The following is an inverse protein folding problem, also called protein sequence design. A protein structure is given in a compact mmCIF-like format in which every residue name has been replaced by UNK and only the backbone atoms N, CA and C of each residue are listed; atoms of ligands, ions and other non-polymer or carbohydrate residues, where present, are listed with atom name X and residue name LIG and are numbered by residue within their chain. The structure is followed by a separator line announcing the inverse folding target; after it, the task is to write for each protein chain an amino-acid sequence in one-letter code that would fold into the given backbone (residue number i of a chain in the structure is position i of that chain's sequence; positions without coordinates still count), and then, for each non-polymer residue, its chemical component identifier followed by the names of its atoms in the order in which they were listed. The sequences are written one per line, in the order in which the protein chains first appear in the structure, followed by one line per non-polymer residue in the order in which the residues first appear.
data_IF_042686551932
#
_entry.id   IF_042686551932
#
_cell.length_a   1.000
_cell.length_b   1.000
_cell.length_c   1.000
_cell.angle_alpha   90.00
_cell.angle_beta   90.00
_cell.angle_gamma   90.00
#
_symmetry.space_group_name_H-M   'P 1'
#
loop_
_entity.id
_entity.type
_entity.pdbx_description
1 polymer ?
#
# COMPACT_ATOMS: atom_id res chain seq x y z
N UNK A 1 -15.21 -23.89 29.63
CA UNK A 1 -14.33 -22.33 29.65
C UNK A 1 -13.70 -22.03 30.57
N UNK A 2 -12.31 -22.54 30.06
CA UNK A 2 -11.48 -22.50 31.27
C UNK A 2 -10.59 -20.79 30.98
N UNK A 3 -10.25 -20.18 31.42
CA UNK A 3 -9.43 -19.41 31.66
C UNK A 3 -8.34 -19.39 31.93
N UNK A 4 -6.92 -20.07 31.34
CA UNK A 4 -5.73 -20.33 31.98
C UNK A 4 -5.14 -18.73 32.55
N UNK A 5 -4.99 -18.80 33.05
CA UNK A 5 -4.10 -17.78 33.82
C UNK A 5 -2.81 -17.94 34.03
N UNK A 6 -1.63 -17.58 32.79
CA UNK A 6 -0.54 -17.32 32.69
C UNK A 6 -0.06 -16.67 34.37
N UNK A 7 0.64 -17.19 35.54
CA UNK A 7 0.90 -16.81 36.57
C UNK A 7 2.23 -16.40 36.27
N UNK A 8 2.67 -15.81 36.03
CA UNK A 8 3.94 -14.66 36.19
C UNK A 8 4.75 -15.10 36.98
N UNK A 9 6.02 -16.29 36.85
CA UNK A 9 6.81 -16.61 37.13
C UNK A 9 7.56 -15.69 38.32
N UNK A 10 7.29 -15.25 39.34
CA UNK A 10 8.51 -14.34 39.88
C UNK A 10 10.07 -14.03 39.89
N UNK A 11 10.62 -13.44 38.75
CA UNK A 11 12.06 -13.37 38.56
C UNK A 11 12.92 -13.12 40.14
N UNK A 12 13.05 -14.43 40.52
CA UNK A 12 14.20 -13.82 41.30
C UNK A 12 15.39 -14.13 41.11
N UNK A 13 16.22 -12.93 41.37
CA UNK A 13 17.23 -12.56 41.21
C UNK A 13 18.39 -13.56 42.16
N UNK A 14 19.14 -14.31 41.43
CA UNK A 14 19.93 -15.21 41.60
C UNK A 14 21.40 -14.62 42.32
N UNK A 15 21.81 -15.18 43.39
CA UNK A 15 23.43 -15.14 43.74
C UNK A 15 24.15 -14.58 42.78
N UNK A 16 25.16 -13.74 42.60
CA UNK A 16 26.01 -12.91 41.43
C UNK A 16 27.17 -14.34 41.73
N UNK A 17 27.31 -14.62 40.65
CA UNK A 17 28.92 -15.93 40.86
C UNK A 17 29.61 -15.68 39.36
N UNK A 18 30.51 -15.61 39.19
CA UNK A 18 31.31 -15.75 38.30
C UNK A 18 30.97 -16.87 37.30
N UNK A 19 31.14 -16.87 35.86
CA UNK A 19 30.25 -17.32 34.87
C UNK A 19 31.66 -18.44 34.38
N UNK A 20 30.89 -19.98 34.28
CA UNK A 20 31.40 -21.10 34.16
C UNK A 20 32.04 -21.25 32.74
N UNK A 21 33.25 -21.83 32.11
CA UNK A 21 33.72 -21.94 30.77
C UNK A 21 32.38 -22.79 29.96
N UNK A 22 31.98 -23.59 30.84
CA UNK A 22 31.13 -24.77 30.62
C UNK A 22 29.74 -23.77 30.07
N UNK A 23 29.28 -22.84 30.86
CA UNK A 23 28.56 -22.26 30.61
C UNK A 23 27.92 -21.08 29.60
N UNK A 24 29.41 -20.65 29.30
CA UNK A 24 29.50 -19.90 28.26
C UNK A 24 29.54 -20.71 26.99
N UNK A 25 29.82 -21.83 26.90
CA UNK A 25 29.77 -22.83 25.98
C UNK A 25 28.12 -23.39 25.23
N UNK A 26 27.50 -23.50 26.71
CA UNK A 26 26.06 -24.00 26.98
C UNK A 26 24.81 -22.72 26.25
N UNK A 27 25.19 -21.45 26.42
CA UNK A 27 24.61 -19.72 26.10
C UNK A 27 23.90 -20.53 24.16
N UNK A 28 22.79 -20.39 24.08
CA UNK A 28 22.44 -20.44 23.26
C UNK A 28 22.57 -19.23 21.94
N UNK A 29 23.57 -19.76 21.21
CA UNK A 29 24.03 -18.63 19.86
C UNK A 29 22.54 -18.42 19.23
N UNK A 30 20.98 -18.95 19.70
CA UNK A 30 20.37 -19.23 18.69
C UNK A 30 19.95 -17.83 18.49
N UNK A 31 19.74 -16.87 16.75
CA UNK A 31 18.94 -16.29 16.39
C UNK A 31 17.73 -17.30 16.61
N UNK A 32 16.81 -16.07 17.09
CA UNK A 32 15.51 -17.39 17.47
C UNK A 32 14.96 -17.41 15.72
N UNK A 33 14.68 -18.47 15.60
CA UNK A 33 13.93 -19.03 14.22
C UNK A 33 13.29 -17.71 13.44
N UNK A 34 13.47 -16.80 12.65
CA UNK A 34 12.88 -15.73 11.86
C UNK A 34 11.27 -16.22 11.55
N UNK A 35 10.97 -15.70 12.47
CA UNK A 35 9.27 -16.02 12.22
C UNK A 35 8.45 -15.61 11.18
N UNK A 36 8.26 -17.12 10.58
CA UNK A 36 8.21 -16.91 9.27
C UNK A 36 6.50 -16.14 8.73
N UNK A 37 6.61 -15.40 8.14
CA UNK A 37 5.23 -14.71 8.00
C UNK A 37 3.93 -15.64 7.81
N UNK A 38 3.15 -15.70 8.92
CA UNK A 38 1.70 -16.70 8.83
C UNK A 38 1.08 -15.92 7.26
N UNK A 39 0.72 -14.91 7.73
CA UNK A 39 0.00 -14.09 6.64
C UNK A 39 -0.02 -12.52 5.84
N UNK A 40 0.42 -12.49 5.08
CA UNK A 40 0.80 -10.99 3.97
C UNK A 40 -0.74 -10.13 4.33
N UNK A 41 -0.55 -8.75 4.76
CA UNK A 41 -1.67 -7.89 5.09
C UNK A 41 -1.21 -6.57 4.26
N UNK A 42 -2.85 -6.17 3.95
CA UNK A 42 -2.43 -4.32 3.67
C UNK A 42 -1.09 -3.49 3.76
N UNK A 43 -0.94 -3.80 5.21
CA UNK A 43 0.01 -2.73 5.56
C UNK A 43 1.58 -3.75 4.93
N UNK A 44 1.60 -4.84 4.72
CA UNK A 44 2.69 -5.75 4.19
C UNK A 44 2.72 -5.30 2.51
N UNK A 45 1.80 -5.15 1.95
CA UNK A 45 1.42 -4.83 0.87
C UNK A 45 1.71 -3.67 0.48
N UNK A 46 1.56 -2.51 1.41
CA UNK A 46 1.58 -0.96 1.23
C UNK A 46 3.44 -0.42 1.62
N UNK A 47 4.33 -1.74 2.38
CA UNK A 47 5.75 -1.38 2.57
C UNK A 47 6.18 -2.16 1.27
N UNK A 48 5.58 -3.43 0.75
CA UNK A 48 6.15 -3.51 -0.12
C UNK A 48 6.13 -2.90 -1.72
N UNK A 49 5.41 -2.23 -1.29
CA UNK A 49 5.15 -1.36 -2.98
C UNK A 49 6.28 -0.03 -2.48
N UNK A 50 6.44 0.36 -1.09
CA UNK A 50 7.45 1.18 -1.25
C UNK A 50 8.71 0.69 -1.55
N UNK A 51 8.95 -0.21 -0.92
CA UNK A 51 10.09 -0.57 -1.12
C UNK A 51 10.28 -0.87 -2.68
N UNK A 52 9.54 -1.59 -3.73
CA UNK A 52 9.76 -1.74 -5.41
C UNK A 52 9.63 -0.14 -5.24
N UNK A 53 9.37 0.58 -5.07
CA UNK A 53 9.29 2.46 -5.58
C UNK A 53 10.79 2.63 -5.12
N UNK A 54 11.80 2.15 -4.49
CA UNK A 54 13.28 1.85 -4.09
C UNK A 54 12.94 3.03 -3.13
N UNK A 55 12.16 3.20 -2.04
CA UNK A 55 12.25 3.62 -0.75
C UNK A 55 13.22 3.36 0.41
N UNK A 56 13.68 3.71 0.84
CA UNK A 56 15.41 2.99 1.88
C UNK A 56 14.31 2.72 2.88
N UNK A 57 14.65 1.17 3.20
CA UNK A 57 14.20 0.21 3.70
C UNK A 57 13.81 0.76 5.42
N UNK A 58 14.86 2.32 6.21
CA UNK A 58 14.53 3.02 7.14
C UNK A 58 13.10 3.87 6.88
N UNK A 59 13.37 4.27 5.97
CA UNK A 59 12.20 5.69 5.79
C UNK A 59 11.05 4.91 5.45
N UNK A 60 11.23 3.64 4.60
CA UNK A 60 9.91 2.78 4.52
C UNK A 60 9.48 2.58 5.67
N UNK A 61 9.89 1.42 6.99
CA UNK A 61 9.20 1.63 7.83
C UNK A 61 8.69 2.70 8.66
N UNK A 62 9.63 3.78 9.24
CA UNK A 62 8.95 4.97 9.58
C UNK A 62 7.68 5.42 9.08
N UNK A 63 7.45 5.50 7.91
CA UNK A 63 6.08 5.60 7.06
C UNK A 63 5.34 4.78 7.05
N UNK A 64 5.39 3.85 7.39
CA UNK A 64 4.32 2.50 7.30
C UNK A 64 4.17 2.25 8.53
N UNK A 65 4.65 2.68 9.49
CA UNK A 65 4.92 2.30 11.12
C UNK A 65 5.45 0.59 11.35
N UNK A 66 6.44 0.89 11.13
CA UNK A 66 7.32 -0.57 11.50
C UNK A 66 8.66 -0.23 11.67
N UNK A 67 9.30 -1.08 12.61
CA UNK A 67 10.81 -0.53 13.04
C UNK A 67 11.87 -0.92 12.65
N UNK A 68 12.79 -0.68 11.95
CA UNK A 68 13.64 -1.15 11.03
C UNK A 68 14.38 -2.48 11.40
N UNK A 69 14.27 -2.91 12.58
CA UNK A 69 14.37 -4.31 12.97
C UNK A 69 13.66 -5.69 12.15
N UNK A 70 12.14 -5.05 12.60
CA UNK A 70 10.98 -5.57 11.54
C UNK A 70 11.17 -5.67 10.44
N UNK A 71 11.28 -4.60 9.91
CA UNK A 71 11.45 -4.50 8.37
C UNK A 71 12.53 -5.39 8.09
N UNK A 72 13.70 -5.86 8.35
CA UNK A 72 14.95 -6.71 8.32
C UNK A 72 14.42 -7.55 8.40
N UNK A 73 13.53 -8.00 9.36
CA UNK A 73 13.22 -9.40 9.38
C UNK A 73 11.97 -10.10 8.03
N UNK A 74 11.15 -9.06 7.63
CA UNK A 74 10.93 -9.32 6.32
C UNK A 74 11.05 -9.71 5.51
N UNK A 75 12.47 -8.47 5.05
CA UNK A 75 13.32 -8.82 3.81
C UNK A 75 13.83 -10.30 3.86
N UNK A 76 13.72 -10.57 4.94
CA UNK A 76 14.69 -12.01 5.09
C UNK A 76 13.38 -13.24 4.20
N UNK A 77 12.00 -12.88 4.58
CA UNK A 77 10.93 -13.45 4.14
C UNK A 77 11.04 -13.68 3.26
N UNK A 78 10.87 -15.12 2.19
CA UNK A 78 10.81 -15.30 0.93
C UNK A 78 9.74 -15.07 0.12
N UNK A 79 8.47 -15.18 0.62
CA UNK A 79 7.12 -14.77 0.28
C UNK A 79 7.07 -13.08 0.42
N UNK A 80 7.31 -12.36 1.30
CA UNK A 80 7.75 -11.08 0.95
C UNK A 80 8.67 -10.23 0.17
N UNK A 81 10.04 -11.26 -0.32
CA UNK A 81 10.57 -11.06 -1.18
C UNK A 81 10.19 -11.25 -2.70
N UNK A 82 9.06 -12.06 -3.06
CA UNK A 82 8.57 -12.33 -4.21
C UNK A 82 7.37 -11.04 -4.48
N UNK A 83 6.77 -10.85 -3.22
CA UNK A 83 5.96 -9.76 -3.47
C UNK A 83 6.35 -8.68 -4.03
N UNK A 84 7.50 -8.49 -3.15
CA UNK A 84 8.65 -7.34 -3.82
C UNK A 84 8.83 -7.03 -4.95
N UNK A 85 9.09 -8.32 -5.72
CA UNK A 85 9.74 -8.41 -6.84
C UNK A 85 8.42 -7.98 -7.62
N UNK A 86 7.68 -8.87 -7.33
CA UNK A 86 6.05 -8.73 -8.27
C UNK A 86 5.78 -7.16 -8.90
N UNK A 87 5.74 -6.40 -7.47
CA UNK A 87 5.20 -5.12 -7.58
C UNK A 87 6.53 -4.62 -8.47
N UNK A 88 7.74 -4.98 -8.17
CA UNK A 88 8.89 -4.68 -9.17
C UNK A 88 8.85 -4.72 -10.62
N UNK A 89 7.78 -5.65 -11.16
CA UNK A 89 7.80 -6.60 -12.39
C UNK A 89 6.03 -5.98 -12.74
N UNK A 90 5.33 -5.09 -12.04
CA UNK A 90 3.98 -4.41 -12.93
C UNK A 90 4.56 -3.08 -13.56
N UNK A 91 5.52 -2.61 -13.24
CA UNK A 91 6.23 -1.46 -14.54
C UNK A 91 5.61 0.01 -13.43
N UNK A 92 4.55 -0.41 -12.36
CA UNK A 92 4.12 1.39 -11.74
C UNK A 92 5.88 2.10 -11.48
N UNK A 93 6.98 1.65 -11.29
CA UNK A 93 7.91 2.62 -11.10
C UNK A 93 8.73 3.48 -11.79
N UNK A 94 8.69 2.85 -13.40
CA UNK A 94 8.71 4.00 -14.81
C UNK A 94 8.36 4.92 -14.55
N UNK A 95 6.56 4.87 -14.85
CA UNK A 95 6.02 5.43 -14.41
C UNK A 95 5.70 6.80 -13.59
N UNK A 96 5.78 6.16 -12.68
CA UNK A 96 6.04 7.41 -11.31
C UNK A 96 6.92 8.24 -11.68
N UNK A 97 8.28 7.68 -11.71
CA UNK A 97 9.61 8.23 -11.84
C UNK A 97 9.88 9.28 -13.03
N UNK A 98 9.38 8.75 -14.40
CA UNK A 98 8.63 9.02 -15.48
C UNK A 98 8.23 10.69 -14.90
N UNK A 99 6.99 10.84 -14.46
CA UNK A 99 6.09 11.97 -14.19
C UNK A 99 6.86 12.54 -12.92
N UNK A 100 7.95 12.03 -12.09
CA UNK A 100 8.36 12.67 -11.60
C UNK A 100 9.27 13.85 -12.25
N UNK A 101 10.28 13.21 -12.90
CA UNK A 101 11.06 13.44 -14.21
C UNK A 101 10.78 14.64 -14.77
N UNK A 102 9.23 14.74 -15.44
CA UNK A 102 8.63 15.47 -16.23
C UNK A 102 8.31 16.76 -15.37
N UNK A 103 7.63 16.51 -14.22
CA UNK A 103 7.44 17.74 -13.26
C UNK A 103 8.51 18.77 -13.24
N UNK A 104 9.46 18.24 -12.55
CA UNK A 104 11.07 18.95 -12.53
C UNK A 104 11.48 19.53 -14.15
N UNK A 105 11.21 18.91 -14.95
CA UNK A 105 11.71 19.04 -16.38
C UNK A 105 10.45 20.33 -16.95
N UNK A 106 9.11 20.23 -16.36
CA UNK A 106 8.42 21.41 -16.89
C UNK A 106 8.81 22.39 -15.95
N UNK A 107 8.65 22.41 -14.90
CA UNK A 107 9.28 23.50 -13.93
C UNK A 107 10.53 24.53 -14.46
N UNK A 108 11.66 23.35 -14.51
CA UNK A 108 12.82 24.33 -15.08
C UNK A 108 12.54 24.92 -16.67
N UNK A 109 11.87 24.59 -17.63
CA UNK A 109 11.44 24.33 -18.98
C UNK A 109 10.68 25.91 -18.65
N UNK A 110 9.28 26.18 -17.89
CA UNK A 110 8.66 27.23 -17.51
C UNK A 110 9.51 28.67 -17.25
N UNK A 111 10.28 28.25 -16.27
CA UNK A 111 11.04 29.30 -15.45
C UNK A 111 11.79 30.07 -16.45
N UNK A 112 13.09 29.09 -17.36
CA UNK A 112 14.08 29.22 -18.26
C UNK A 112 12.74 30.51 -19.57
N UNK A 113 11.68 30.00 -20.10
CA UNK A 113 10.68 30.81 -21.08
C UNK A 113 10.54 31.91 -19.78
N UNK A 114 10.11 31.88 -18.91
CA UNK A 114 9.97 33.06 -18.10
C UNK A 114 10.95 34.46 -18.52
N UNK A 115 11.81 33.88 -17.81
CA UNK A 115 13.22 34.68 -17.97
C UNK A 115 13.59 35.29 -19.55
N UNK A 116 13.05 33.96 -20.76
CA UNK A 116 13.37 34.61 -21.94
C UNK A 116 12.48 35.67 -22.50
N UNK A 117 10.88 35.72 -21.63
CA UNK A 117 10.11 36.62 -21.76
C UNK A 117 10.47 38.16 -21.12
N UNK A 118 11.31 38.33 -20.23
CA UNK A 118 11.63 39.43 -19.43
C UNK A 118 12.44 40.18 -19.81
N UNK A 119 13.68 38.98 -20.48
CA UNK A 119 14.94 39.69 -21.04
C UNK A 119 14.77 40.04 -22.48
N UNK A 120 13.81 39.27 -23.70
CA UNK A 120 13.35 39.73 -25.23
C UNK A 120 12.32 39.81 -25.24
N UNK A 121 11.31 41.08 -24.48
CA UNK A 121 9.85 40.42 -24.84
C UNK A 121 9.34 40.55 -26.31
N UNK A 122 10.00 41.13 -27.01
CA UNK A 122 9.62 41.20 -28.75
C UNK A 122 10.07 39.80 -29.41
N UNK A 123 10.94 39.02 -28.68
CA UNK A 123 11.11 37.33 -29.40
C UNK A 123 9.81 36.72 -29.65
N UNK A 124 8.72 36.39 -28.82
CA UNK A 124 7.77 35.79 -28.58
C UNK A 124 6.66 36.47 -29.35
N UNK A 125 6.38 36.13 -30.30
CA UNK A 125 4.57 36.70 -30.81
C UNK A 125 3.37 36.25 -29.83
N UNK A 126 2.56 37.41 -29.83
CA UNK A 126 1.11 37.56 -29.24
C UNK A 126 0.76 36.13 -29.38
N UNK A 127 0.81 34.92 -30.61
CA UNK A 127 -0.19 34.08 -30.81
C UNK A 127 0.96 32.71 -29.53
N UNK A 128 2.47 32.66 -29.62
CA UNK A 128 3.24 31.47 -28.86
C UNK A 128 3.02 32.07 -27.12
N UNK A 129 2.51 33.36 -26.65
CA UNK A 129 1.80 33.64 -25.71
C UNK A 129 0.74 33.08 -25.41
N UNK A 130 -0.31 33.71 -26.13
CA UNK A 130 -1.49 33.23 -25.51
C UNK A 130 -1.41 31.66 -25.43
N UNK A 131 -1.09 30.95 -26.37
CA UNK A 131 -0.39 29.11 -26.60
C UNK A 131 -0.07 28.72 -25.20
N UNK A 132 0.87 29.84 -24.89
CA UNK A 132 1.77 29.25 -23.76
C UNK A 132 0.36 29.64 -21.74
N UNK A 133 0.05 30.36 -21.92
CA UNK A 133 -1.41 30.96 -21.31
C UNK A 133 -2.08 29.24 -21.67
N UNK A 134 -2.68 29.34 -22.17
CA UNK A 134 -3.27 28.07 -22.38
C UNK A 134 -3.50 26.86 -21.87
N UNK A 135 -2.07 26.52 -22.33
CA UNK A 135 -1.35 25.30 -21.77
C UNK A 135 -1.40 24.96 -20.18
N UNK A 136 -0.98 26.54 -19.64
CA UNK A 136 -0.51 26.50 -18.34
C UNK A 136 -2.36 26.96 -17.05
N UNK A 137 -2.71 27.26 -17.90
CA UNK A 137 -4.38 27.27 -17.54
C UNK A 137 -5.25 26.03 -17.37
N UNK A 138 -4.98 25.40 -18.58
CA UNK A 138 -5.24 23.84 -18.08
C UNK A 138 -4.44 22.80 -17.47
N UNK A 139 -3.38 22.89 -16.67
CA UNK A 139 -2.62 22.91 -15.98
C UNK A 139 -2.72 22.83 -14.55
N UNK A 140 -3.01 24.13 -14.64
CA UNK A 140 -3.75 24.79 -12.98
C UNK A 140 -5.29 24.40 -12.75
N UNK A 141 -5.32 23.89 -13.61
CA UNK A 141 -7.13 23.47 -13.60
C UNK A 141 -8.19 24.76 -13.88
N UNK A 142 -7.61 25.89 -14.20
CA UNK A 142 -8.38 26.82 -15.21
C UNK A 142 -8.57 26.94 -16.63
N UNK A 143 -8.87 26.04 -17.07
CA UNK A 143 -9.04 25.25 -18.89
C UNK A 143 -10.50 25.94 -18.97
N UNK A 144 -10.35 25.81 -20.52
CA UNK A 144 -12.08 26.43 -20.71
C UNK A 144 -13.03 25.19 -20.53
N UNK A 145 -12.75 23.92 -20.56
CA UNK A 145 -14.05 23.07 -19.87
C UNK A 145 -13.05 21.52 -19.13
N UNK A 146 -13.61 21.82 -18.07
CA UNK A 146 -13.39 19.99 -17.17
C UNK A 146 -15.18 19.74 -17.69
N UNK A 147 -14.50 18.60 -18.77
CA UNK A 147 -15.51 17.87 -18.81
C UNK A 147 -15.35 16.90 -17.98
N UNK A 148 -16.20 15.97 -17.09
CA UNK A 148 -16.05 15.15 -16.26
C UNK A 148 -16.94 14.50 -16.53
N UNK A 149 -16.83 13.24 -17.66
CA UNK A 149 -17.06 11.79 -17.96
C UNK A 149 -17.25 10.93 -17.12
N UNK A 150 -18.10 11.28 -15.66
CA UNK A 150 -17.97 9.66 -14.97
C UNK A 150 -18.79 8.61 -15.74
N UNK A 151 -18.51 8.30 -16.26
CA UNK A 151 -19.37 6.60 -16.87
C UNK A 151 -19.00 5.66 -15.71
N UNK A 152 -19.55 5.94 -14.76
CA UNK A 152 -20.81 5.08 -13.50
C UNK A 152 -21.26 3.88 -13.88
N UNK A 153 -20.48 2.87 -14.85
CA UNK A 153 -20.84 1.81 -15.18
C UNK A 153 -21.40 1.14 -13.67
N UNK A 154 -22.58 1.53 -12.93
CA UNK A 154 -22.93 0.66 -11.99
C UNK A 154 -23.98 -0.42 -12.39
N UNK A 155 -23.26 -1.54 -12.34
CA UNK A 155 -23.74 -2.72 -12.91
C UNK A 155 -24.74 -3.20 -12.61
N UNK A 156 -25.90 -2.56 -12.37
CA UNK A 156 -27.79 -2.98 -11.69
C UNK A 156 -27.87 -4.50 -11.95
N UNK A 157 -27.47 -4.23 -12.93
CA UNK A 157 -27.84 -6.25 -13.48
C UNK A 157 -26.97 -7.07 -12.25
N UNK A 158 -25.93 -7.04 -12.13
CA UNK A 158 -25.47 -7.67 -11.57
C UNK A 158 -26.24 -7.63 -9.67
N UNK A 159 -26.25 -6.71 -9.47
CA UNK A 159 -27.08 -6.21 -8.32
C UNK A 159 -28.47 -6.79 -7.92
N UNK A 160 -29.02 -6.55 -9.32
CA UNK A 160 -30.65 -7.18 -9.40
C UNK A 160 -30.44 -8.97 -9.27
N UNK A 161 -29.68 -9.59 -9.90
CA UNK A 161 -29.34 -10.76 -10.03
C UNK A 161 -29.10 -11.31 -8.37
N UNK A 162 -28.49 -10.94 -7.92
CA UNK A 162 -27.73 -11.06 -6.72
C UNK A 162 -28.88 -11.10 -5.58
N UNK A 163 -29.98 -9.31 -5.53
CA UNK A 163 -31.16 -9.91 -4.97
C UNK A 163 -32.42 -10.63 -5.44
N UNK A 164 -32.34 -10.90 -6.31
CA UNK A 164 -33.21 -11.88 -6.99
C UNK A 164 -32.90 -13.64 -6.35
N UNK A 165 -31.54 -13.56 -6.43
CA UNK A 165 -30.85 -15.25 -5.82
C UNK A 165 -31.18 -15.28 -4.11
N UNK A 166 -31.44 -14.04 -3.41
CA UNK A 166 -31.48 -13.41 -1.93
C UNK A 166 -32.47 -14.36 -1.49
N UNK A 167 -33.50 -13.56 -2.62
CA UNK A 167 -35.61 -13.59 -2.21
C UNK A 167 -35.66 -15.34 -2.86
N UNK A 168 -34.98 -16.19 -3.90
CA UNK A 168 -35.27 -17.41 -4.16
C UNK A 168 -34.87 -18.19 -2.90
N UNK A 169 -33.43 -18.18 -2.70
CA UNK A 169 -33.40 -18.72 -1.09
C UNK A 169 -33.29 -18.56 -0.35
N UNK A 170 -34.39 -17.51 0.08
CA UNK A 170 -35.52 -17.36 1.22
C UNK A 170 -36.80 -18.12 1.09
N UNK A 171 -37.52 -17.77 -0.21
CA UNK A 171 -38.68 -19.11 -0.22
C UNK A 171 -38.59 -20.72 -0.16
N UNK A 172 -37.32 -21.00 -0.74
CA UNK A 172 -37.06 -22.61 -0.24
C UNK A 172 -37.10 -22.71 1.21
N UNK A 173 -36.84 -22.52 1.54
CA UNK A 173 -36.92 -22.75 3.03
C UNK A 173 -38.53 -22.63 4.11
N UNK A 174 -38.79 -21.39 3.62
CA UNK A 174 -40.77 -21.73 4.44
C UNK A 174 -41.31 -22.90 3.45
N UNK A 175 -40.96 -23.75 2.52
CA UNK A 175 -41.82 -24.79 1.85
C UNK A 175 -41.61 -26.33 2.52
N UNK A 176 -40.22 -26.12 3.01
CA UNK A 176 -39.90 -27.46 3.93
C UNK A 176 -40.28 -27.29 5.42
N UNK A 177 -40.68 -25.85 6.21
CA UNK A 177 -41.11 -26.38 7.67
C UNK A 177 -42.85 -26.60 7.51
N UNK A 178 -43.41 -26.55 6.62
CA UNK A 178 -45.11 -26.65 6.71
C UNK A 178 -46.01 -27.87 6.10
N UNK A 179 -44.44 -28.88 5.81
CA UNK A 179 -44.93 -30.70 5.51
C UNK A 179 -44.97 -31.11 6.49
N UNK A 180 -44.65 -31.11 8.12
CA UNK A 180 -45.13 -31.86 9.27
C UNK A 180 -45.88 -31.08 10.26
N UNK A 181 -46.94 -30.72 9.96
CA UNK A 181 -48.47 -31.35 10.87
C UNK A 181 -49.45 -31.22 10.92
N UNK A 182 -49.88 -32.91 10.26
CA UNK A 182 -51.53 -33.65 10.79
C UNK A 182 -50.37 -35.29 10.83
N UNK A 183 -50.35 -36.17 11.92
CA UNK A 183 -51.43 -36.80 12.41
C UNK A 183 -51.12 -36.81 13.80
N UNK A 184 -52.31 -36.70 14.98
CA UNK A 184 -52.60 -36.95 15.99
C UNK A 184 -53.94 -36.92 16.42
#
# INVERSE_FOLDING_TARGET
MGLGVKVAVPLMIGEVREVTEAEMRAQPTGVSPQQQLSKLRARHHALAKALALGLEPGVAGATYGYSPAYVSVLQADPAFRELVAHYRAEGDFDYVRLKERLEVLSFEASSEILRRIEDQPGRFSNKELLKLLELTADRTGHGPKMTQDTNINVNFGARLQEARRRLEASQTKEIELTAERTDG
#
